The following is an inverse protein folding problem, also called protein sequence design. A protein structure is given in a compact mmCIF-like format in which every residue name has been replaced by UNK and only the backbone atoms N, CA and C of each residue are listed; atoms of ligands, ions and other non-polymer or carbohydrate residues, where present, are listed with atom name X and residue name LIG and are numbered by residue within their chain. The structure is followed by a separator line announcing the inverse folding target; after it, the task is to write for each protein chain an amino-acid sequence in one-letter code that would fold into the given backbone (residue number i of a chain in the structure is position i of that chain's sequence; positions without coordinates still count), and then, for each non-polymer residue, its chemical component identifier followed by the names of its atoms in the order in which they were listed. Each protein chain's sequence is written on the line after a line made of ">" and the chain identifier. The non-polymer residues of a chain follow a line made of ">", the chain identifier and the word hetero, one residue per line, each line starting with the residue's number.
data_IF_264555122033
#
_entry.id   IF_264555122033
#
_cell.length_a   1.000
_cell.length_b   1.000
_cell.length_c   1.000
_cell.angle_alpha   90.00
_cell.angle_beta   90.00
_cell.angle_gamma   90.00
#
_symmetry.space_group_name_H-M   'P 1'
#
loop_
_entity.id
_entity.type
_entity.pdbx_description
1 polymer ?
#
# COMPACT_ATOMS: atom_id res chain seq x y z
N UNK A 1 -18.70 32.28 27.40
CA UNK A 1 -18.46 30.50 28.14
C UNK A 1 -18.74 29.85 26.51
N UNK A 2 -19.80 29.95 26.23
CA UNK A 2 -19.90 29.22 24.64
C UNK A 2 -18.86 29.11 23.65
N UNK A 3 -18.27 30.16 23.27
CA UNK A 3 -17.35 30.09 21.97
C UNK A 3 -16.36 29.37 22.70
N UNK A 4 -15.72 29.46 23.91
CA UNK A 4 -15.01 28.28 24.51
C UNK A 4 -14.48 26.95 24.72
N UNK A 5 -16.59 26.90 24.61
CA UNK A 5 -16.67 24.95 24.76
C UNK A 5 -16.65 24.96 23.56
N UNK A 6 -17.13 25.60 22.12
CA UNK A 6 -17.07 25.24 20.70
C UNK A 6 -15.19 24.87 20.09
N UNK A 7 -14.51 26.10 20.62
CA UNK A 7 -13.63 25.68 20.50
C UNK A 7 -12.47 24.60 21.07
N UNK A 8 -12.74 24.71 22.22
CA UNK A 8 -12.23 23.56 22.49
C UNK A 8 -13.11 21.51 22.11
N UNK A 9 -14.41 21.59 22.10
CA UNK A 9 -14.57 21.14 21.02
C UNK A 9 -13.99 20.75 19.53
N UNK A 10 -13.65 21.14 18.43
CA UNK A 10 -12.92 21.34 17.65
C UNK A 10 -11.84 20.57 17.71
N UNK A 11 -11.11 21.64 18.83
CA UNK A 11 -9.51 20.94 18.98
C UNK A 11 -9.75 19.17 19.15
N UNK A 12 -10.26 19.12 20.03
CA UNK A 12 -10.64 17.68 20.30
C UNK A 12 -10.43 16.89 19.06
N UNK A 13 -11.51 17.25 18.54
CA UNK A 13 -11.99 16.59 16.98
C UNK A 13 -10.91 16.27 16.24
N UNK A 14 -9.60 17.72 16.01
CA UNK A 14 -8.68 17.58 15.55
C UNK A 14 -7.44 16.47 16.16
N UNK A 15 -7.34 16.58 17.18
CA UNK A 15 -6.62 15.50 18.28
C UNK A 15 -7.39 13.89 17.70
N UNK A 16 -8.76 14.25 17.81
CA UNK A 16 -8.56 12.68 17.42
C UNK A 16 -8.54 12.39 16.42
N UNK A 17 -9.12 13.08 15.38
CA UNK A 17 -8.98 13.15 13.97
C UNK A 17 -7.55 12.16 13.10
N UNK A 18 -6.77 13.29 13.96
CA UNK A 18 -5.17 12.55 13.79
C UNK A 18 -4.73 11.57 14.55
N UNK A 19 -5.18 11.43 15.46
CA UNK A 19 -4.76 10.62 16.16
C UNK A 19 -5.30 8.91 15.13
N UNK A 20 -6.52 8.98 14.69
CA UNK A 20 -7.27 8.02 14.06
C UNK A 20 -6.45 7.46 12.83
N UNK A 21 -5.97 9.10 11.86
CA UNK A 21 -5.26 9.17 10.71
C UNK A 21 -3.99 8.39 10.78
N UNK A 22 -3.27 8.88 11.78
CA UNK A 22 -1.82 7.95 12.13
C UNK A 22 -2.01 6.10 12.23
N UNK A 23 -2.93 5.77 13.16
CA UNK A 23 -3.58 4.66 13.78
C UNK A 23 -4.13 3.67 12.34
N UNK A 24 -4.70 4.50 11.46
CA UNK A 24 -5.13 3.79 10.48
C UNK A 24 -3.54 3.70 9.42
N UNK A 25 -2.73 4.90 9.10
CA UNK A 25 -1.63 4.71 8.37
C UNK A 25 -0.77 3.47 9.00
N UNK A 26 -1.07 2.94 10.49
CA UNK A 26 0.13 1.76 10.72
C UNK A 26 -0.86 0.23 10.39
N UNK A 27 -2.13 0.99 10.74
CA UNK A 27 -3.00 -0.61 10.10
C UNK A 27 -2.74 -0.98 8.81
N UNK A 28 -3.10 -2.41 8.80
CA UNK A 28 -3.22 -3.27 7.79
C UNK A 28 -4.38 -2.75 6.80
N UNK A 29 -5.37 -2.19 7.11
CA UNK A 29 -6.32 -1.58 6.07
C UNK A 29 -5.13 -0.18 5.17
N UNK A 30 -4.95 0.69 5.82
CA UNK A 30 -3.49 1.82 5.18
C UNK A 30 -2.93 1.08 4.48
N UNK A 31 -1.57 0.29 4.72
CA UNK A 31 -1.06 -0.43 4.22
C UNK A 31 -1.49 -0.94 2.97
N UNK A 32 -3.28 -1.92 2.84
CA UNK A 32 -3.57 -2.04 1.84
C UNK A 32 -4.16 -0.89 0.91
N UNK A 33 -4.35 0.27 1.37
CA UNK A 33 -5.03 1.26 0.68
C UNK A 33 -4.10 1.73 -0.11
N UNK A 34 -2.83 2.16 0.56
CA UNK A 34 -1.63 2.73 0.11
C UNK A 34 -0.94 1.67 -1.04
N UNK A 35 -1.02 0.63 -0.68
CA UNK A 35 -0.47 0.07 -2.37
C UNK A 35 -1.38 -0.33 -3.04
N UNK A 36 -2.64 -0.08 -2.80
CA UNK A 36 -4.04 -0.10 -4.16
C UNK A 36 -3.69 1.23 -5.22
N UNK A 37 -3.34 2.36 -4.09
CA UNK A 37 -2.94 3.62 -5.19
C UNK A 37 -1.61 3.53 -5.28
N UNK A 38 -0.86 2.84 -4.87
CA UNK A 38 0.62 2.70 -5.78
C UNK A 38 0.57 2.08 -7.03
N UNK A 39 -0.50 0.90 -7.18
CA UNK A 39 -0.87 -0.01 -7.93
C UNK A 39 -1.73 0.55 -9.14
N UNK A 40 -2.64 1.38 -8.77
CA UNK A 40 -3.00 2.25 -9.84
C UNK A 40 -2.35 3.27 -10.62
N UNK A 41 -1.60 3.91 -9.78
CA UNK A 41 -0.54 4.90 -10.40
C UNK A 41 0.54 4.28 -11.80
N UNK A 42 0.64 3.21 -10.75
CA UNK A 42 1.59 2.35 -11.89
C UNK A 42 0.90 2.41 -13.39
N UNK A 43 -0.07 1.62 -13.17
CA UNK A 43 -1.05 1.52 -14.04
C UNK A 43 -1.46 2.55 -14.86
N UNK A 44 -1.63 3.63 -14.45
CA UNK A 44 -2.07 4.94 -15.32
C UNK A 44 -0.24 5.42 -15.55
N UNK A 45 0.79 5.45 -15.23
CA UNK A 45 2.04 6.27 -15.45
C UNK A 45 2.49 5.07 -16.22
N UNK A 46 1.93 3.88 -16.77
CA UNK A 46 2.87 2.45 -17.13
C UNK A 46 4.60 2.56 -16.85
N UNK A 47 4.89 2.44 -15.96
CA UNK A 47 5.82 2.50 -15.07
C UNK A 47 6.10 1.35 -15.11
N UNK A 48 7.34 1.03 -15.10
CA UNK A 48 8.07 -0.55 -15.35
C UNK A 48 8.06 -1.05 -13.98
N UNK A 49 7.54 -2.40 -13.86
CA UNK A 49 6.96 -2.90 -12.08
C UNK A 49 8.50 -3.91 -11.84
N UNK A 50 9.16 -3.51 -10.72
CA UNK A 50 10.24 -4.75 -10.45
C UNK A 50 9.73 -5.36 -9.44
N UNK A 51 10.43 -6.71 -9.22
CA UNK A 51 10.40 -7.68 -8.78
C UNK A 51 10.10 -7.29 -7.05
N UNK A 52 10.72 -6.14 -6.46
CA UNK A 52 11.04 -5.59 -5.34
C UNK A 52 9.94 -4.85 -5.02
N UNK A 53 9.18 -4.27 -5.90
CA UNK A 53 7.99 -3.98 -5.85
C UNK A 53 6.50 -4.61 -5.71
N UNK A 54 6.83 -5.56 -6.85
CA UNK A 54 5.32 -6.91 -6.55
C UNK A 54 5.60 -7.41 -5.78
N UNK A 55 6.68 -7.69 -4.39
CA UNK A 55 6.79 -8.42 -3.73
C UNK A 55 6.37 -7.68 -2.32
N UNK A 56 6.79 -6.14 -2.31
CA UNK A 56 6.14 -4.85 -1.42
C UNK A 56 4.65 -5.31 -1.54
N UNK A 57 4.09 -5.27 -2.64
CA UNK A 57 2.94 -5.52 -3.02
C UNK A 57 2.14 -6.28 -2.26
N UNK A 58 2.96 -7.71 -2.81
CA UNK A 58 2.05 -8.71 -2.37
C UNK A 58 1.91 -9.56 -0.89
N UNK A 59 3.23 -9.00 -0.22
CA UNK A 59 3.52 -9.52 1.39
C UNK A 59 3.76 -8.71 2.23
N UNK A 60 3.68 -7.20 2.01
CA UNK A 60 3.42 -5.77 3.16
C UNK A 60 2.20 -5.77 2.96
N UNK A 61 1.54 -5.29 1.34
CA UNK A 61 0.19 -4.72 1.47
C UNK A 61 -0.60 -5.98 1.05
N UNK A 62 -0.32 -7.17 1.48
CA UNK A 62 -1.28 -8.36 1.05
C UNK A 62 -2.01 -7.98 -0.35
N UNK A 63 -2.02 -7.28 -1.09
CA UNK A 63 -3.18 -7.13 -2.13
C UNK A 63 -2.94 -8.57 -3.11
N UNK A 64 -4.31 -9.24 -3.20
CA UNK A 64 -4.33 -10.62 -3.73
C UNK A 64 -3.61 -11.06 -5.43
N UNK A 65 -3.78 -9.49 -5.77
CA UNK A 65 -3.28 -10.07 -7.61
C UNK A 65 -2.91 -8.86 -7.35
N UNK A 66 -1.13 -7.86 -7.66
CA UNK A 66 -0.72 -7.11 -7.73
C UNK A 66 -0.23 -7.61 -9.03
N UNK A 67 0.44 -6.61 -10.16
CA UNK A 67 0.69 -6.00 -11.44
C UNK A 67 2.20 -7.30 -11.69
N UNK A 68 1.75 -8.40 -11.85
CA UNK A 68 3.41 -9.14 -12.22
C UNK A 68 4.32 -8.48 -13.18
N UNK A 69 5.78 -8.34 -13.01
CA UNK A 69 6.52 -7.66 -13.97
C UNK A 69 7.13 -8.86 -14.62
N UNK A 70 7.95 -8.38 -15.68
CA UNK A 70 7.40 -8.90 -17.34
C UNK A 70 9.19 -9.83 -16.63
N UNK A 71 9.67 -9.61 -15.95
CA UNK A 71 10.69 -11.05 -15.66
C UNK A 71 10.00 -12.29 -15.22
N UNK A 72 8.89 -12.47 -14.27
CA UNK A 72 8.41 -13.09 -13.81
C UNK A 72 6.80 -14.00 -14.60
N UNK A 73 6.66 -12.59 -15.83
CA UNK A 73 5.48 -13.99 -16.95
C UNK A 73 6.60 -14.48 -17.61
N UNK A 74 7.64 -14.11 -18.19
CA UNK A 74 8.56 -14.73 -18.58
C UNK A 74 10.01 -15.05 -18.40
N UNK A 75 9.82 -16.08 -17.16
CA UNK A 75 10.78 -15.94 -16.48
C UNK A 75 12.46 -16.80 -17.53
N UNK A 76 13.47 -16.12 -17.48
CA UNK A 76 14.79 -16.79 -18.27
C UNK A 76 15.75 -16.70 -17.13
N UNK A 77 16.17 -17.98 -17.47
CA UNK A 77 17.02 -19.13 -16.70
C UNK A 77 16.26 -19.73 -15.27
N UNK A 78 16.90 -20.63 -15.14
CA UNK A 78 16.94 -21.29 -14.14
C UNK A 78 16.33 -20.67 -12.62
N UNK A 79 17.54 -19.64 -12.39
CA UNK A 79 16.98 -18.50 -10.92
C UNK A 79 15.44 -17.69 -11.07
N UNK A 80 14.88 -17.94 -12.26
CA UNK A 80 13.59 -16.57 -12.51
C UNK A 80 12.72 -17.78 -12.68
N UNK A 81 12.72 -19.05 -12.71
CA UNK A 81 12.16 -20.10 -12.71
C UNK A 81 12.01 -20.34 -11.30
N UNK A 82 12.87 -20.62 -10.55
CA UNK A 82 12.68 -21.23 -8.62
C UNK A 82 12.01 -19.69 -8.56
N UNK A 83 12.70 -19.05 -8.57
CA UNK A 83 12.35 -17.34 -7.65
C UNK A 83 10.07 -17.58 -8.24
N UNK A 84 10.04 -17.44 -9.80
CA UNK A 84 8.73 -17.70 -9.66
C UNK A 84 8.07 -18.75 -9.28
N UNK A 85 8.31 -19.83 -8.91
CA UNK A 85 7.84 -20.92 -7.91
C UNK A 85 7.70 -20.56 -6.29
N UNK A 86 8.63 -19.96 -5.62
CA UNK A 86 8.68 -20.13 -4.73
C UNK A 86 7.91 -18.87 -3.95
N UNK A 87 8.06 -17.75 -5.05
CA UNK A 87 7.20 -16.15 -4.66
C UNK A 87 5.81 -16.51 -4.81
N UNK A 88 5.18 -17.90 -5.70
CA UNK A 88 4.21 -17.77 -5.84
C UNK A 88 2.70 -18.46 -4.41
#
# INVERSE_FOLDING_TARGET
>A
MEFTLQMVQQVLLYVATYLLGMAFAGSFLGRRWMGTVDVLLHRTFKLNVTIGKYLYWKHFCCIPNPPKPKNLRRPTGLAGMLFTRFIE
#
